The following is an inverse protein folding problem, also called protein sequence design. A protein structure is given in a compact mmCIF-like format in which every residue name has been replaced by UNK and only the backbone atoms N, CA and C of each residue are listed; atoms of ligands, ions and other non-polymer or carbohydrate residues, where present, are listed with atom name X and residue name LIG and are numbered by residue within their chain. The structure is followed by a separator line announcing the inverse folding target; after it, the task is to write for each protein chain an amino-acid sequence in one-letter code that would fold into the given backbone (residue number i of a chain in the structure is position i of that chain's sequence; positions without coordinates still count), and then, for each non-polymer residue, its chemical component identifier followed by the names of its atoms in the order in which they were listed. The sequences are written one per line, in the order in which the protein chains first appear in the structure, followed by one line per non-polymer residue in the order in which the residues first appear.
data_IF_696154845271
#
_entry.id   IF_696154845271
#
_cell.length_a   1.000
_cell.length_b   1.000
_cell.length_c   1.000
_cell.angle_alpha   90.00
_cell.angle_beta   90.00
_cell.angle_gamma   90.00
#
_symmetry.space_group_name_H-M   'P 1'
#
loop_
_entity.id
_entity.type
_entity.pdbx_description
1 polymer ?
#
# COMPACT_ATOMS: atom_id res chain seq x y z
N UNK A 1 7.73 1.64 6.74
CA UNK A 1 7.16 1.38 5.89
C UNK A 1 6.85 2.44 5.12
N UNK A 2 6.52 2.49 3.92
CA UNK A 2 5.95 3.59 3.37
C UNK A 2 4.23 4.17 3.54
N UNK A 3 4.23 5.31 3.66
CA UNK A 3 2.80 5.51 4.40
C UNK A 3 2.56 6.97 3.72
N UNK A 4 1.28 7.19 3.71
CA UNK A 4 0.89 8.99 3.40
C UNK A 4 1.61 9.64 4.40
N UNK A 5 1.99 10.75 4.11
CA UNK A 5 2.77 11.58 5.21
C UNK A 5 2.08 12.60 5.99
N UNK A 6 0.27 12.66 5.52
CA UNK A 6 -0.51 13.04 6.88
C UNK A 6 -0.77 11.88 8.14
N UNK A 7 -0.12 10.59 7.69
CA UNK A 7 -0.37 9.35 8.64
C UNK A 7 1.11 9.60 9.80
N UNK A 8 2.49 10.01 9.40
CA UNK A 8 3.34 10.33 9.93
C UNK A 8 3.09 11.48 10.73
N UNK A 9 2.55 11.78 11.74
CA UNK A 9 2.65 13.14 12.85
C UNK A 9 3.32 12.01 14.44
N UNK A 10 3.27 10.98 14.93
CA UNK A 10 3.63 10.19 15.90
C UNK A 10 5.38 10.30 15.90
N UNK A 11 5.87 11.26 16.60
CA UNK A 11 7.75 11.07 17.17
C UNK A 11 8.27 9.79 17.08
N UNK A 12 7.86 8.79 17.70
CA UNK A 12 7.94 7.65 17.55
C UNK A 12 8.06 6.62 16.96
N UNK A 13 7.20 6.97 15.96
CA UNK A 13 7.13 6.28 14.85
C UNK A 13 7.92 6.65 13.29
N UNK A 14 7.63 7.98 13.29
CA UNK A 14 8.50 9.05 12.30
C UNK A 14 9.69 8.40 11.68
N UNK A 15 10.75 7.76 12.45
CA UNK A 15 11.79 6.92 11.73
C UNK A 15 11.70 5.18 11.41
N UNK A 16 10.45 5.38 11.85
CA UNK A 16 10.04 3.53 11.07
C UNK A 16 9.32 4.19 9.69
N UNK A 17 8.78 5.00 9.10
CA UNK A 17 8.16 5.44 8.45
C UNK A 17 9.33 6.46 6.88
N UNK A 18 8.19 6.06 5.66
CA UNK A 18 8.87 6.86 4.35
C UNK A 18 7.79 7.38 4.17
N UNK A 19 7.51 9.09 4.38
CA UNK A 19 6.54 9.86 3.91
C UNK A 19 6.44 9.83 2.40
N UNK A 20 4.87 9.61 2.05
CA UNK A 20 4.93 9.82 0.65
C UNK A 20 3.63 10.89 1.00
N UNK A 21 3.88 11.91 0.12
CA UNK A 21 2.93 13.36 -0.09
C UNK A 21 2.54 13.06 -1.80
N UNK A 22 0.79 13.02 -1.30
CA UNK A 22 0.29 12.93 -2.63
C UNK A 22 -0.20 14.46 -3.09
N UNK A 23 -0.04 15.37 -2.55
CA UNK A 23 -0.19 16.76 -3.03
C UNK A 23 0.55 16.68 -4.67
N UNK A 24 -0.29 17.39 -5.46
CA UNK A 24 0.57 18.00 -6.66
C UNK A 24 2.01 18.99 -6.48
N UNK A 25 1.94 19.22 -5.55
CA UNK A 25 3.52 19.98 -5.39
C UNK A 25 4.68 20.10 -5.97
N UNK A 26 5.68 20.89 -6.30
CA UNK A 26 6.95 20.71 -6.46
C UNK A 26 7.75 20.06 -5.38
N UNK A 27 7.37 20.92 -3.86
CA UNK A 27 8.07 20.34 -2.61
C UNK A 27 7.73 18.80 -2.13
N UNK A 28 6.15 18.78 -2.80
CA UNK A 28 5.59 17.25 -2.40
C UNK A 28 6.52 16.07 -3.03
N UNK A 29 6.83 16.46 -4.22
CA UNK A 29 7.60 15.39 -5.92
C UNK A 29 8.85 15.62 -5.18
N UNK A 30 9.94 16.53 -4.70
CA UNK A 30 11.15 16.42 -3.86
C UNK A 30 11.02 15.42 -2.73
N UNK A 31 10.18 15.62 -1.72
CA UNK A 31 9.79 14.60 -0.35
C UNK A 31 9.66 13.29 -1.04
N UNK A 32 8.81 13.40 -1.84
CA UNK A 32 8.82 11.83 -2.63
C UNK A 32 9.96 11.24 -3.32
N UNK A 33 10.80 12.04 -3.69
CA UNK A 33 11.91 11.39 -4.41
C UNK A 33 12.84 11.01 -3.41
N UNK A 34 12.88 11.89 -2.51
CA UNK A 34 13.62 11.47 -0.92
C UNK A 34 13.26 10.17 -0.35
N UNK A 35 11.93 9.80 0.38
CA UNK A 35 11.37 8.72 0.59
C UNK A 35 11.54 7.61 -0.47
N UNK A 36 11.78 7.67 -1.62
CA UNK A 36 11.78 6.74 -2.86
C UNK A 36 13.48 6.45 -2.68
N UNK A 37 14.54 7.22 -2.41
CA UNK A 37 15.85 6.96 -2.52
C UNK A 37 15.96 6.50 -1.13
N UNK A 38 15.74 6.69 -0.18
CA UNK A 38 15.52 5.72 1.14
C UNK A 38 14.68 4.69 1.53
N UNK A 39 14.06 4.36 0.64
CA UNK A 39 13.21 2.84 0.78
C UNK A 39 13.75 2.00 -0.19
N UNK A 40 14.88 2.74 -1.36
CA UNK A 40 16.07 1.82 -1.81
C UNK A 40 17.11 1.45 -1.31
N UNK A 41 17.73 2.53 -0.09
CA UNK A 41 18.77 2.40 0.71
C UNK A 41 18.55 1.41 1.79
N UNK A 42 16.99 0.93 2.68
CA UNK A 42 16.54 0.55 3.14
C UNK A 42 16.97 -1.04 2.56
N UNK A 43 16.69 -1.34 1.57
CA UNK A 43 16.33 -2.38 0.77
C UNK A 43 17.48 -3.15 0.38
N UNK A 44 18.56 -2.02 0.04
CA UNK A 44 20.09 -2.47 -0.03
C UNK A 44 20.90 -3.06 0.76
N UNK A 45 20.67 -2.33 2.25
CA UNK A 45 21.40 -2.73 3.27
C UNK A 45 20.71 -3.75 4.64
N UNK A 46 19.07 -4.56 3.58
CA UNK A 46 18.73 -5.65 4.21
C UNK A 46 17.24 -5.63 4.91
N UNK A 47 17.10 -4.42 4.73
CA UNK A 47 15.88 -3.69 6.05
C UNK A 47 14.62 -3.89 5.06
N UNK A 48 13.42 -4.75 6.22
CA UNK A 48 12.37 -5.28 5.23
C UNK A 48 11.59 -3.87 5.02
N UNK A 49 10.65 -4.13 3.96
CA UNK A 49 9.74 -2.86 3.67
C UNK A 49 8.46 -3.07 3.75
N UNK A 50 7.60 -2.79 4.13
CA UNK A 50 6.12 -3.06 4.03
C UNK A 50 5.74 -1.94 3.31
N UNK A 51 4.67 -2.25 2.32
CA UNK A 51 4.27 -1.49 1.39
C UNK A 51 2.98 -1.48 0.80
N UNK A 52 2.46 -0.65 0.40
CA UNK A 52 0.86 -0.68 -0.14
C UNK A 52 0.93 0.21 -1.51
N UNK A 53 1.11 -1.24 -2.42
CA UNK A 53 1.28 -0.04 -3.64
C UNK A 53 0.35 0.56 -4.85
N UNK A 54 -0.95 0.11 -4.29
CA UNK A 54 -1.91 1.49 -4.74
C UNK A 54 -1.83 3.12 -3.83
N UNK A 55 -1.42 2.94 -3.23
CA UNK A 55 -1.19 4.45 -2.23
C UNK A 55 -2.17 4.47 -1.78
N UNK A 56 -3.30 4.33 -1.76
CA UNK A 56 -4.71 5.03 -1.58
C UNK A 56 -5.31 3.31 -1.21
N UNK A 57 -6.37 3.89 -0.54
CA UNK A 57 -7.08 2.94 0.53
C UNK A 57 -8.23 2.16 -0.69
N UNK A 58 -8.51 1.31 -0.56
CA UNK A 58 -9.42 0.73 -1.36
C UNK A 58 -10.48 0.73 -1.22
N UNK A 59 -11.37 1.45 -2.46
CA UNK A 59 -12.77 1.80 -2.33
C UNK A 59 -13.55 0.61 -2.97
N UNK A 60 -15.02 0.94 -2.88
CA UNK A 60 -16.24 0.32 -3.77
C UNK A 60 -16.45 1.31 -5.28
N UNK A 61 -16.70 0.84 -6.25
CA UNK A 61 -16.89 1.44 -7.45
C UNK A 61 -18.05 2.07 -7.63
N UNK A 62 -19.12 1.45 -6.26
CA UNK A 62 -20.22 2.38 -6.59
C UNK A 62 -20.49 2.77 -5.37
N UNK A 63 -21.33 4.02 -5.22
CA UNK A 63 -21.13 4.95 -3.43
C UNK A 63 -21.63 3.76 -2.54
N UNK A 64 -21.19 2.75 -1.65
CA UNK A 64 -21.92 2.33 -0.62
C UNK A 64 -21.87 0.72 -0.98
N UNK A 65 -22.48 0.25 -2.42
CA UNK A 65 -22.73 -0.86 -2.87
C UNK A 65 -21.09 -1.50 -4.10
N UNK A 66 -21.06 -2.77 -3.82
CA UNK A 66 -19.94 -2.77 -4.74
C UNK A 66 -19.24 -4.34 -4.20
N UNK A 67 -17.60 -4.88 -4.98
CA UNK A 67 -16.99 -5.21 -4.09
C UNK A 67 -16.08 -3.88 -4.09
N UNK A 68 -14.86 -4.30 -3.14
CA UNK A 68 -14.05 -3.56 -3.00
C UNK A 68 -12.55 -3.71 -3.35
N UNK A 69 -12.23 -3.12 -4.49
CA UNK A 69 -11.16 -3.17 -5.28
C UNK A 69 -10.29 -2.03 -4.82
N UNK A 70 -8.79 -2.47 -5.18
CA UNK A 70 -7.55 -1.94 -4.95
C UNK A 70 -7.43 -0.57 -5.96
N UNK A 71 -6.89 0.49 -5.78
CA UNK A 71 -6.86 1.61 -6.87
C UNK A 71 -5.85 1.17 -7.79
N UNK A 72 -5.45 1.36 -8.68
CA UNK A 72 -4.44 0.96 -9.67
C UNK A 72 -3.22 0.74 -9.18
N UNK A 73 -2.16 -0.05 -9.47
CA UNK A 73 -0.90 -0.01 -8.57
C UNK A 73 0.30 0.73 -9.19
N UNK A 74 0.84 1.40 -8.30
CA UNK A 74 1.95 2.55 -9.05
C UNK A 74 3.06 1.38 -9.51
N UNK A 75 3.49 1.58 -10.36
CA UNK A 75 5.01 0.80 -10.86
C UNK A 75 6.45 1.31 -9.96
N UNK A 76 5.96 1.63 -8.86
CA UNK A 76 7.31 1.77 -8.17
C UNK A 76 7.85 0.81 -7.18
N UNK A 77 6.83 -0.13 -7.12
CA UNK A 77 7.17 -1.32 -6.36
C UNK A 77 8.08 -2.31 -7.34
N UNK A 78 7.12 -2.48 -8.40
CA UNK A 78 8.08 -2.59 -10.05
C UNK A 78 9.65 -2.36 -9.67
N UNK A 79 9.96 -0.96 -10.27
CA UNK A 79 11.16 -0.47 -9.98
C UNK A 79 12.30 -0.92 -8.81
N UNK A 80 11.70 -0.98 -7.28
CA UNK A 80 12.30 -1.50 -5.94
C UNK A 80 12.49 -3.18 -6.25
N UNK A 81 11.74 -3.49 -6.79
CA UNK A 81 11.90 -5.58 -6.86
C UNK A 81 13.00 -5.42 -7.80
N UNK A 82 12.98 -4.81 -9.02
CA UNK A 82 13.94 -4.74 -10.56
C UNK A 82 15.22 -4.47 -9.71
N UNK A 83 15.48 -3.20 -9.19
CA UNK A 83 16.66 -3.04 -8.86
C UNK A 83 17.15 -3.43 -8.05
N UNK A 84 16.43 -4.15 -6.83
CA UNK A 84 17.26 -4.80 -5.11
C UNK A 84 16.81 -6.31 -5.18
N UNK A 85 16.08 -6.43 -6.22
CA UNK A 85 15.88 -8.30 -6.18
C UNK A 85 15.12 -9.02 -4.82
N UNK A 86 14.53 -8.05 -4.00
CA UNK A 86 14.30 -8.71 -2.42
C UNK A 86 13.38 -9.37 -2.84
N UNK A 87 13.49 -10.64 -1.47
CA UNK A 87 12.60 -11.85 -1.18
C UNK A 87 10.84 -11.15 -1.06
N UNK A 88 10.25 -11.15 -2.05
CA UNK A 88 8.84 -10.49 -1.71
C UNK A 88 7.52 -11.51 -0.82
N UNK A 89 6.96 -11.14 0.06
CA UNK A 89 6.27 -12.11 0.93
C UNK A 89 4.71 -11.01 0.67
N UNK A 90 3.64 -11.57 -0.47
CA UNK A 90 2.23 -10.88 -0.51
C UNK A 90 1.51 -11.34 0.51
N UNK A 91 1.16 -10.37 0.86
CA UNK A 91 0.14 -9.93 2.43
C UNK A 91 -1.39 -9.14 1.78
N UNK A 92 -2.70 -10.44 2.07
CA UNK A 92 -3.51 -9.50 2.11
C UNK A 92 -4.49 -9.61 3.24
N UNK A 93 -4.50 -8.46 3.74
CA UNK A 93 -5.44 -7.63 4.23
C UNK A 93 -7.24 -7.63 4.40
N UNK A 94 -7.87 -8.81 5.26
CA UNK A 94 -9.14 -9.09 5.17
C UNK A 94 -9.68 -7.61 6.22
N UNK A 95 -11.11 -7.15 5.73
CA UNK A 95 -11.88 -6.34 6.21
C UNK A 95 -12.38 -5.05 4.69
N UNK A 96 -13.37 -4.38 5.08
CA UNK A 96 -13.47 -3.15 4.04
C UNK A 96 -14.17 -2.38 5.25
N UNK A 97 -13.81 -1.04 4.74
CA UNK A 97 -14.14 0.02 5.82
C UNK A 97 -15.80 0.07 5.60
N UNK A 98 -16.30 0.98 6.39
CA UNK A 98 -17.84 0.83 6.56
C UNK A 98 -18.17 2.14 5.13
N UNK A 99 -19.96 1.04 4.79
CA UNK A 99 -20.45 2.05 3.84
C UNK A 99 -20.81 3.68 3.97
N UNK A 100 -20.21 4.38 5.16
CA UNK A 100 -19.98 5.49 5.34
C UNK A 100 -19.23 6.11 4.91
N UNK A 101 -17.59 5.62 5.18
CA UNK A 101 -16.64 5.72 4.97
C UNK A 101 -16.51 5.64 3.31
N UNK A 102 -17.17 4.71 2.82
CA UNK A 102 -17.26 4.86 1.11
C UNK A 102 -18.42 5.56 0.83
N UNK A 103 -19.25 6.43 1.45
CA UNK A 103 -20.48 7.56 0.86
C UNK A 103 -19.44 8.75 1.38
N UNK A 104 -18.52 8.99 1.93
CA UNK A 104 -18.00 10.01 2.45
C UNK A 104 -16.59 10.46 1.48
N UNK A 105 -15.96 9.14 1.43
CA UNK A 105 -14.94 9.55 0.30
C UNK A 105 -15.10 10.13 -1.13
N UNK A 106 -16.46 9.93 -1.18
CA UNK A 106 -16.77 10.35 -2.57
C UNK A 106 -17.17 11.65 -2.62
N UNK A 107 -17.70 12.38 -1.57
CA UNK A 107 -17.89 13.81 -1.69
C UNK A 107 -16.90 14.92 -1.62
N UNK A 108 -15.83 14.55 -0.45
CA UNK A 108 -14.50 16.01 -0.81
C UNK A 108 -13.83 15.08 0.68
N UNK A 109 -12.35 15.42 0.03
CA UNK A 109 -11.17 15.32 0.76
C UNK A 109 -11.35 15.45 2.18
N UNK A 110 -11.67 16.25 2.79
CA UNK A 110 -11.75 16.89 4.59
C UNK A 110 -12.57 15.89 5.02
N UNK A 111 -13.43 15.39 4.53
CA UNK A 111 -14.52 13.88 4.91
C UNK A 111 -13.85 12.64 5.26
N UNK A 112 -13.06 12.52 4.09
CA UNK A 112 -12.36 11.26 3.66
C UNK A 112 -11.53 11.19 4.93
N UNK A 113 -10.69 12.60 5.49
CA UNK A 113 -9.75 12.33 6.01
C UNK A 113 -10.60 12.03 7.54
N UNK A 114 -11.36 12.72 8.19
CA UNK A 114 -12.69 12.74 9.60
C UNK A 114 -12.69 11.31 9.16
N UNK A 115 -12.92 10.79 8.25
CA UNK A 115 -13.54 9.32 8.26
C UNK A 115 -12.24 8.25 8.48
N UNK A 116 -11.41 8.87 8.09
CA UNK A 116 -9.99 7.45 8.47
C UNK A 116 -10.32 7.51 9.66
N UNK A 117 -10.16 8.56 10.36
CA UNK A 117 -9.57 8.38 11.87
C UNK A 117 -11.04 7.71 12.38
N UNK A 118 -12.13 7.78 12.09
CA UNK A 118 -13.61 7.61 12.37
C UNK A 118 -13.07 5.70 12.13
N UNK A 119 -12.68 5.57 11.49
CA UNK A 119 -12.82 4.06 11.28
C UNK A 119 -11.38 3.14 11.74
N UNK A 120 -10.49 4.26 12.03
CA UNK A 120 -8.94 3.44 12.87
C UNK A 120 -9.99 3.82 13.73
N UNK A 121 -10.08 4.75 14.77
CA UNK A 121 -10.86 4.33 16.48
C UNK A 121 -11.76 2.83 16.40
N UNK A 122 -12.45 3.18 15.86
CA UNK A 122 -13.57 1.78 15.69
C UNK A 122 -12.60 0.27 15.64
N UNK A 123 -11.26 0.57 15.27
CA UNK A 123 -10.82 -1.05 14.64
C UNK A 123 -9.83 -1.30 16.12
N UNK A 124 -10.17 0.10 16.96
CA UNK A 124 -9.43 -0.29 18.23
C UNK A 124 -9.76 -1.40 18.98
N UNK A 125 -9.53 -2.50 19.60
CA UNK A 125 -9.55 -3.72 20.42
C UNK A 125 -10.29 -4.83 19.25
N UNK A 126 -10.54 -4.51 18.33
CA UNK A 126 -10.96 -5.83 17.14
C UNK A 126 -9.91 -6.55 16.45
N UNK A 127 -10.39 -8.14 15.68
CA UNK A 127 -9.13 -8.55 15.38
C UNK A 127 -9.19 -8.35 13.78
N UNK A 128 -7.82 -7.57 13.28
CA UNK A 128 -7.57 -7.73 12.00
C UNK A 128 -7.27 -8.59 11.42
N UNK A 129 -7.49 -9.42 10.23
CA UNK A 129 -7.35 -10.91 9.34
C UNK A 129 -6.48 -10.47 8.80
N UNK A 130 -5.23 -11.33 8.36
CA UNK A 130 -4.98 -11.08 6.76
C UNK A 130 -4.50 -12.28 6.61
N UNK A 131 -4.02 -12.76 5.61
CA UNK A 131 -3.36 -13.91 4.59
C UNK A 131 -1.88 -13.60 4.51
N UNK A 132 -1.07 -14.29 4.64
CA UNK A 132 0.43 -14.36 4.38
C UNK A 132 1.13 -15.45 2.81
N UNK A 133 1.00 -15.00 1.60
CA UNK A 133 0.95 -16.00 0.78
C UNK A 133 2.41 -16.44 0.97
N UNK A 134 2.92 -17.61 0.08
CA UNK A 134 4.44 -17.96 0.33
C UNK A 134 5.39 -16.45 -0.58
N UNK A 135 6.85 -16.89 0.11
CA UNK A 135 7.64 -16.00 -0.54
C UNK A 135 7.83 -16.35 -1.85
N UNK A 136 8.38 -15.12 -2.72
CA UNK A 136 8.90 -15.03 -3.87
C UNK A 136 10.15 -14.70 -3.99
N UNK A 137 11.16 -15.46 -4.22
CA UNK A 137 12.66 -15.37 -4.44
C UNK A 137 12.95 -14.03 -5.70
N UNK A 138 14.20 -13.81 -5.86
CA UNK A 138 14.41 -13.28 -7.24
C UNK A 138 14.44 -13.93 -8.60
N UNK A 139 14.64 -15.72 -8.20
CA UNK A 139 14.34 -16.41 -9.07
C UNK A 139 13.01 -16.68 -9.44
N UNK A 140 12.00 -16.76 -8.75
CA UNK A 140 10.69 -16.44 -9.24
C UNK A 140 10.16 -15.66 -9.93
N UNK A 141 10.78 -14.60 -10.06
CA UNK A 141 10.57 -13.22 -11.01
C UNK A 141 11.40 -12.74 -11.76
N UNK A 142 12.87 -12.93 -11.79
CA UNK A 142 13.99 -12.70 -12.44
C UNK A 142 13.84 -12.35 -14.13
N UNK A 143 12.85 -13.28 -14.87
CA UNK A 143 12.68 -13.01 -16.27
C UNK A 143 11.65 -11.94 -16.65
N UNK A 144 10.87 -11.86 -15.71
CA UNK A 144 9.86 -9.99 -15.86
C UNK A 144 10.78 -8.45 -16.30
N UNK A 145 11.08 -8.18 -17.27
CA UNK A 145 11.94 -7.57 -17.31
C UNK A 145 10.46 -5.85 -17.98
N UNK A 146 9.90 -6.30 -17.46
CA UNK A 146 8.49 -4.80 -17.46
C UNK A 146 8.11 -4.76 -16.34
N UNK A 147 8.39 -3.55 -16.05
CA UNK A 147 7.82 -2.41 -14.60
C UNK A 147 6.15 -2.99 -14.73
N UNK A 148 5.43 -2.42 -15.67
CA UNK A 148 3.84 -2.52 -15.72
C UNK A 148 3.83 -4.67 -15.42
N UNK A 149 4.28 -5.43 -16.23
CA UNK A 149 4.21 -7.19 -16.18
C UNK A 149 4.55 -7.58 -14.76
N UNK A 150 5.53 -6.70 -14.12
CA UNK A 150 5.74 -6.90 -12.57
C UNK A 150 5.16 -6.65 -11.83
N UNK A 151 4.03 -5.09 -11.76
CA UNK A 151 3.28 -4.69 -11.01
C UNK A 151 2.00 -5.74 -11.24
N UNK A 152 1.81 -6.02 -11.88
CA UNK A 152 0.30 -7.10 -12.66
C UNK A 152 0.79 -8.46 -12.07
N UNK A 153 1.80 -9.08 -12.56
CA UNK A 153 2.43 -10.01 -11.91
C UNK A 153 2.14 -10.08 -9.98
N UNK A 154 2.75 -9.27 -9.33
CA UNK A 154 2.56 -9.39 -7.75
C UNK A 154 1.05 -8.75 -7.51
N UNK A 155 0.19 -7.68 -8.30
CA UNK A 155 -0.92 -7.98 -7.92
C UNK A 155 -1.98 -8.59 -8.10
N UNK A 156 -1.90 -9.89 -8.81
CA UNK A 156 -2.23 -11.42 -9.30
C UNK A 156 -2.15 -11.86 -8.29
N UNK A 157 -0.83 -11.83 -7.91
CA UNK A 157 0.03 -12.86 -6.47
C UNK A 157 -1.10 -12.56 -4.94
N UNK A 158 -0.84 -11.43 -5.10
CA UNK A 158 -1.43 -10.82 -3.56
C UNK A 158 -3.60 -11.11 -3.77
N UNK A 159 -4.02 -10.86 -4.82
CA UNK A 159 -5.21 -11.40 -4.96
C UNK A 159 -5.46 -12.69 -4.73
N UNK A 160 -4.57 -13.60 -5.79
CA UNK A 160 -4.49 -15.20 -5.29
C UNK A 160 -4.70 -15.55 -3.91
N UNK A 161 -4.05 -14.78 -3.14
CA UNK A 161 -3.69 -14.98 -2.02
C UNK A 161 -4.79 -15.09 -1.20
N UNK A 162 -5.60 -14.06 -1.34
CA UNK A 162 -7.20 -13.97 -0.38
C UNK A 162 -8.12 -14.98 -0.87
N UNK A 163 -7.77 -15.95 -2.14
CA UNK A 163 -8.94 -17.06 -2.47
C UNK A 163 -8.54 -18.33 -1.88
N UNK A 164 -7.03 -18.04 -1.64
CA UNK A 164 -6.86 -19.97 -0.89
C UNK A 164 -7.51 -19.79 0.03
N UNK A 165 -8.59 -19.08 0.88
CA UNK A 165 -8.94 -19.32 2.38
C UNK A 165 -10.74 -19.58 2.16
N UNK A 166 -10.91 -19.92 1.31
CA UNK A 166 -12.53 -20.01 0.93
C UNK A 166 -12.78 -21.96 0.21
#
# INVERSE_FOLDING_TARGET
MVINSLLCQDRDLVPHFLPIDFSETKEAAKRNVRSKQLAGKALANGVPLILFPSGHVSTADAPGFGDVVDAPWTTFIAKLIMQYQPTVVPVFFHGQNTRLFHIASNIADPFRMAMHMREALKRFGTTVSLDVGRHHSPEDYSHITSRQEMTTHFYNIVQATRRARD
#
